data_IF_593085042655
#
_entry.id   IF_593085042655
#
_cell.length_a   1.000
_cell.length_b   1.000
_cell.length_c   1.000
_cell.angle_alpha   90.00
_cell.angle_beta   90.00
_cell.angle_gamma   90.00
#
_symmetry.space_group_name_H-M   'P 1'
#
loop_
_entity.id
_entity.type
_entity.pdbx_description
1 polymer ?
#
# COMPACT_ATOMS: atom_id res chain seq x y z
N UNK A 1 -25.72 -1.86 -8.90
CA UNK A 1 -25.28 -3.08 -9.46
C UNK A 1 -24.35 -3.38 -10.90
N UNK A 2 -24.69 -2.43 -11.59
CA UNK A 2 -23.48 -1.93 -12.72
C UNK A 2 -21.77 -1.34 -12.12
N UNK A 3 -21.56 -1.03 -11.00
CA UNK A 3 -20.27 -0.71 -10.29
C UNK A 3 -19.43 -2.01 -10.23
N UNK A 4 -20.20 -3.23 -9.34
CA UNK A 4 -19.47 -4.33 -8.88
C UNK A 4 -19.62 -4.95 -10.02
N UNK A 5 -20.26 -5.09 -11.14
CA UNK A 5 -19.98 -6.10 -12.14
C UNK A 5 -18.55 -5.75 -13.38
N UNK A 6 -18.78 -4.03 -13.18
CA UNK A 6 -17.34 -3.45 -14.28
C UNK A 6 -15.82 -3.57 -12.81
N UNK A 7 -15.99 -3.93 -11.65
CA UNK A 7 -14.62 -4.27 -10.40
C UNK A 7 -14.62 -5.38 -10.83
N UNK A 8 -16.03 -6.29 -10.80
CA UNK A 8 -15.44 -8.02 -10.80
C UNK A 8 -14.78 -8.25 -12.99
N UNK A 9 -15.11 -7.21 -13.74
CA UNK A 9 -14.36 -7.18 -15.01
C UNK A 9 -12.96 -6.93 -14.96
N UNK A 10 -12.56 -6.09 -14.42
CA UNK A 10 -11.83 -5.13 -14.09
C UNK A 10 -10.32 -6.52 -13.36
N UNK A 11 -10.94 -7.01 -12.32
CA UNK A 11 -10.31 -8.04 -11.49
C UNK A 11 -10.09 -9.00 -12.24
N UNK A 12 -10.58 -9.40 -13.08
CA UNK A 12 -10.54 -11.16 -13.68
C UNK A 12 -9.43 -10.49 -14.77
N UNK A 13 -9.33 -9.18 -15.80
CA UNK A 13 -8.42 -8.61 -16.75
C UNK A 13 -7.27 -8.57 -16.27
N UNK A 14 -6.98 -7.77 -14.89
CA UNK A 14 -5.90 -7.69 -13.75
C UNK A 14 -4.86 -9.14 -13.78
N UNK A 15 -5.77 -9.96 -13.33
CA UNK A 15 -5.36 -11.34 -12.87
C UNK A 15 -5.67 -12.43 -13.95
N UNK A 16 -5.72 -12.02 -15.31
CA UNK A 16 -4.93 -12.87 -16.63
C UNK A 16 -4.34 -12.11 -17.34
N UNK A 17 -3.40 -10.91 -17.02
CA UNK A 17 -2.63 -10.45 -17.55
C UNK A 17 -1.38 -9.64 -16.65
N UNK A 18 -1.53 -10.10 -15.75
CA UNK A 18 -0.38 -9.89 -14.62
C UNK A 18 0.22 -10.87 -14.26
N UNK A 19 0.63 -11.85 -14.71
CA UNK A 19 1.27 -13.68 -14.29
C UNK A 19 2.89 -13.62 -13.49
N UNK A 20 3.22 -12.28 -13.05
CA UNK A 20 4.34 -12.12 -11.98
C UNK A 20 3.70 -11.81 -11.10
N UNK A 21 2.86 -11.49 -10.82
CA UNK A 21 1.93 -11.24 -9.80
C UNK A 21 0.94 -12.23 -8.98
N UNK A 22 1.06 -13.24 -7.87
CA UNK A 22 -0.27 -14.07 -7.29
C UNK A 22 -1.13 -13.09 -6.57
N UNK A 23 -1.85 -13.03 -7.06
CA UNK A 23 -3.38 -12.23 -6.81
C UNK A 23 -4.30 -13.27 -6.05
N UNK A 24 -4.67 -13.63 -4.62
CA UNK A 24 -5.70 -14.24 -3.81
C UNK A 24 -6.80 -13.11 -4.20
N UNK A 25 -7.83 -13.61 -4.81
CA UNK A 25 -8.90 -12.46 -4.37
C UNK A 25 -10.18 -13.13 -3.17
N UNK A 26 -10.48 -11.46 -2.29
CA UNK A 26 -11.27 -11.60 -1.06
C UNK A 26 -12.90 -11.31 -1.38
N UNK A 27 -13.38 -11.94 -1.33
CA UNK A 27 -14.91 -11.75 -0.65
C UNK A 27 -15.59 -12.12 0.65
N UNK A 28 -15.38 -11.40 1.07
CA UNK A 28 -15.70 -11.31 2.79
C UNK A 28 -16.96 -10.06 2.85
N UNK A 29 -18.09 -11.39 3.37
CA UNK A 29 -19.63 -11.00 4.05
C UNK A 29 -19.05 -10.34 5.19
N UNK A 30 -18.30 -10.62 5.90
CA UNK A 30 -18.09 -10.02 7.23
C UNK A 30 -17.05 -9.19 7.42
N UNK A 31 -15.98 -8.76 7.04
CA UNK A 31 -15.33 -7.79 7.00
C UNK A 31 -15.57 -6.80 6.18
N UNK A 32 -15.89 -5.31 6.20
CA UNK A 32 -16.26 -4.41 5.79
C UNK A 32 -15.26 -3.73 5.46
N UNK A 33 -14.65 -2.94 4.31
CA UNK A 33 -13.92 -2.32 3.45
C UNK A 33 -12.70 -3.19 3.18
N UNK A 34 -12.92 -4.28 3.20
CA UNK A 34 -10.82 -5.08 3.06
C UNK A 34 -11.06 -5.12 1.62
N UNK A 35 -9.46 -4.80 0.94
CA UNK A 35 -9.84 -4.64 -0.53
C UNK A 35 -9.98 -5.97 -1.21
N UNK A 36 -10.09 -5.97 -2.43
CA UNK A 36 -10.46 -6.92 -3.76
C UNK A 36 -9.10 -7.89 -3.51
N UNK A 37 -8.44 -7.66 -3.63
CA UNK A 37 -7.16 -8.24 -3.85
C UNK A 37 -6.37 -8.43 -2.43
N UNK A 38 -5.33 -9.56 -2.32
CA UNK A 38 -4.24 -10.09 -1.67
C UNK A 38 -3.32 -10.58 -2.90
N UNK A 39 -2.21 -9.61 -2.93
CA UNK A 39 -1.46 -9.76 -3.92
C UNK A 39 0.23 -10.11 -3.20
N UNK A 40 0.84 -11.08 -3.72
CA UNK A 40 2.14 -11.43 -3.65
C UNK A 40 3.30 -11.06 -5.04
N UNK A 41 4.30 -10.42 -4.86
CA UNK A 41 5.48 -10.45 -5.93
C UNK A 41 6.71 -10.09 -5.52
N UNK A 42 7.14 -10.86 -5.63
CA UNK A 42 8.68 -11.20 -5.56
C UNK A 42 9.17 -11.25 -4.23
N UNK A 43 8.36 -11.67 -3.07
CA UNK A 43 7.96 -11.93 -1.48
C UNK A 43 7.50 -10.88 -0.66
N UNK A 44 7.26 -10.10 -1.91
CA UNK A 44 6.52 -8.71 -1.56
C UNK A 44 4.72 -9.05 -1.44
N UNK A 45 4.59 -8.82 0.28
CA UNK A 45 2.81 -8.77 0.03
C UNK A 45 2.48 -7.86 0.43
N UNK A 46 1.06 -7.31 0.02
CA UNK A 46 0.53 -5.92 -0.53
C UNK A 46 -1.45 -6.44 -0.92
N UNK A 47 -1.95 -5.34 -0.56
CA UNK A 47 -3.22 -5.50 -0.90
C UNK A 47 -3.87 -4.45 -1.97
N UNK A 48 -4.98 -4.85 -2.72
CA UNK A 48 -5.28 -3.96 -3.66
C UNK A 48 -6.24 -3.88 -4.37
N UNK A 49 -7.17 -2.23 -3.90
CA UNK A 49 -8.45 -2.27 -4.05
C UNK A 49 -8.65 -1.92 -5.37
N UNK A 50 -9.88 -2.53 -5.88
CA UNK A 50 -9.90 -2.39 -7.55
C UNK A 50 -11.79 -0.96 -7.51
N UNK A 51 -11.37 -0.20 -8.39
CA UNK A 51 -12.49 0.43 -8.47
C UNK A 51 -12.54 0.78 -10.22
N UNK A 52 -13.86 0.81 -10.47
CA UNK A 52 -14.46 1.14 -11.87
C UNK A 52 -15.42 2.01 -12.44
N UNK A 53 -14.89 3.06 -12.42
CA UNK A 53 -16.10 4.04 -12.70
C UNK A 53 -15.65 5.42 -12.97
N UNK A 54 -16.98 5.99 -13.66
CA UNK A 54 -17.13 7.30 -14.42
C UNK A 54 -16.68 8.85 -13.83
N UNK A 55 -15.76 8.40 -13.00
CA UNK A 55 -14.84 9.48 -12.21
C UNK A 55 -13.22 9.18 -12.46
N UNK A 56 -12.64 10.91 -12.01
CA UNK A 56 -11.12 10.24 -12.09
C UNK A 56 -10.41 9.86 -10.84
N UNK A 57 -10.93 9.82 -9.63
CA UNK A 57 -10.44 9.35 -8.57
C UNK A 57 -10.93 7.98 -8.12
N UNK A 58 -10.67 7.48 -7.21
CA UNK A 58 -10.83 6.05 -6.57
C UNK A 58 -12.50 6.37 -5.18
N UNK A 59 -13.48 6.17 -6.16
CA UNK A 59 -14.52 5.98 -5.46
C UNK A 59 -14.28 5.35 -4.08
N UNK A 60 -13.92 5.69 -2.75
CA UNK A 60 -13.58 4.79 -1.81
C UNK A 60 -14.97 4.82 -0.76
N UNK A 61 -15.53 4.03 -0.03
CA UNK A 61 -16.14 3.79 0.90
C UNK A 61 -15.09 4.40 2.60
N UNK A 62 -16.31 5.17 3.33
CA UNK A 62 -15.22 5.10 4.46
C UNK A 62 -15.28 3.76 5.59
N UNK A 63 -15.47 2.39 5.24
CA UNK A 63 -15.12 1.72 5.90
C UNK A 63 -13.71 0.87 4.80
N UNK A 64 -13.65 1.08 3.34
CA UNK A 64 -12.68 1.11 2.85
C UNK A 64 -11.33 2.07 3.67
N UNK A 65 -11.96 3.16 3.70
CA UNK A 65 -10.70 4.21 3.66
C UNK A 65 -10.17 3.78 5.40
N UNK A 66 -11.26 3.44 6.23
CA UNK A 66 -10.71 3.18 7.48
C UNK A 66 -10.07 1.92 7.85
N UNK A 67 -10.40 0.69 6.47
CA UNK A 67 -9.23 -0.19 6.64
C UNK A 67 -8.08 0.17 5.93
N UNK A 68 -7.83 0.38 5.10
CA UNK A 68 -6.85 1.10 4.41
C UNK A 68 -5.80 1.92 5.62
N UNK A 69 -6.33 2.50 6.12
CA UNK A 69 -5.75 3.87 7.21
C UNK A 69 -4.83 2.79 8.08
N UNK A 70 -5.83 1.49 8.75
CA UNK A 70 -5.18 1.32 9.84
C UNK A 70 -4.41 -0.17 9.21
N UNK A 71 -4.32 -0.70 8.80
CA UNK A 71 -3.27 -1.64 7.86
C UNK A 71 -1.89 -0.71 7.35
N UNK A 72 -2.30 0.71 6.59
CA UNK A 72 -1.09 0.98 6.31
C UNK A 72 -0.26 2.04 8.21
N UNK A 73 -1.33 2.36 8.97
CA UNK A 73 -0.63 2.53 10.43
C UNK A 73 0.41 1.04 10.72
N UNK A 74 0.03 -0.12 10.90
CA UNK A 74 1.04 -1.32 10.90
C UNK A 74 2.04 -1.67 9.91
N UNK A 75 2.50 -0.75 8.96
CA UNK A 75 3.27 -0.34 7.91
C UNK A 75 2.67 -1.73 6.91
N UNK A 76 1.88 -2.14 6.62
CA UNK A 76 1.52 -2.31 5.59
C UNK A 76 1.53 -2.11 4.24
N UNK A 77 1.33 -2.97 3.26
CA UNK A 77 1.06 -1.98 1.86
C UNK A 77 0.08 -2.51 1.51
N UNK A 78 -0.82 -1.03 0.76
CA UNK A 78 -2.20 -0.77 -0.11
C UNK A 78 -1.89 -0.05 -1.22
N UNK A 79 -2.49 -0.51 -2.09
CA UNK A 79 -1.95 0.02 -3.77
C UNK A 79 -3.80 -0.14 -4.03
N UNK A 80 -4.00 0.95 -4.82
CA UNK A 80 -5.69 1.11 -5.46
C UNK A 80 -5.18 1.35 -6.90
N UNK A 81 -6.28 0.63 -7.02
CA UNK A 81 -5.82 0.26 -9.01
C UNK A 81 -7.46 0.88 -9.46
N UNK A 82 -7.71 2.08 -10.01
CA UNK A 82 -8.82 2.98 -10.57
C UNK A 82 -8.88 2.86 -12.10
N UNK A 83 -9.94 2.28 -12.68
CA UNK A 83 -10.35 2.34 -14.01
C UNK A 83 -11.28 3.55 -13.76
N UNK A 84 -10.44 4.56 -14.73
CA UNK A 84 -11.45 5.66 -14.85
C UNK A 84 -11.79 5.31 -15.92
N UNK A 85 -13.20 5.53 -16.22
CA UNK A 85 -14.32 5.42 -17.49
C UNK A 85 -14.47 6.24 -18.22
N UNK A 86 -14.07 7.25 -17.34
CA UNK A 86 -13.98 9.28 -17.86
C UNK A 86 -12.69 9.32 -18.93
N UNK A 87 -11.44 8.65 -18.34
CA UNK A 87 -10.23 9.49 -18.59
C UNK A 87 -9.89 8.35 -20.08
N UNK A 88 -10.49 7.08 -19.63
CA UNK A 88 -10.22 5.55 -20.28
C UNK A 88 -8.87 5.58 -19.86
N UNK A 89 -8.79 5.11 -18.53
CA UNK A 89 -7.40 5.12 -17.99
C UNK A 89 -7.52 4.44 -16.80
N UNK A 90 -6.33 3.52 -16.87
CA UNK A 90 -6.13 2.79 -15.68
C UNK A 90 -5.02 3.41 -14.63
N UNK A 91 -5.08 3.53 -13.71
CA UNK A 91 -4.15 4.61 -12.48
C UNK A 91 -4.09 3.47 -11.03
N UNK A 92 -2.81 4.00 -10.90
CA UNK A 92 -1.93 3.40 -9.87
C UNK A 92 -1.78 4.59 -8.78
N UNK A 93 -2.46 4.13 -7.45
CA UNK A 93 -2.26 5.21 -6.34
C UNK A 93 -1.63 4.06 -5.03
N UNK A 94 -0.25 4.60 -4.76
CA UNK A 94 0.17 3.78 -3.10
C UNK A 94 -0.10 5.08 -2.41
N UNK A 95 -0.93 5.23 -1.51
CA UNK A 95 -1.06 6.16 -0.28
C UNK A 95 0.49 5.21 1.03
N UNK A 96 0.62 6.23 1.45
CA UNK A 96 2.12 6.34 2.24
C UNK A 96 1.45 6.46 3.36
N UNK A 97 0.37 7.25 4.31
CA UNK A 97 -0.06 7.63 5.44
C UNK A 97 -1.54 7.41 5.23
N UNK A 98 -2.29 7.94 6.31
CA UNK A 98 -3.49 8.26 6.79
C UNK A 98 -4.25 9.02 5.62
N UNK A 99 -5.41 8.53 5.36
CA UNK A 99 -6.20 9.88 3.90
C UNK A 99 -7.80 10.11 4.53
N UNK A 100 -8.18 10.77 4.29
CA UNK A 100 -10.17 10.94 4.72
C UNK A 100 -10.26 11.51 3.24
N UNK A 101 -9.91 12.02 2.52
CA UNK A 101 -10.95 12.37 0.96
C UNK A 101 -9.59 11.87 0.17
N UNK A 102 -10.37 10.37 -0.61
CA UNK A 102 -9.69 9.80 -1.86
C UNK A 102 -9.54 10.57 -2.66
N UNK A 103 -10.19 12.31 -3.13
CA UNK A 103 -9.90 13.26 -4.29
C UNK A 103 -8.34 13.57 -4.12
N UNK A 104 -7.99 13.56 -3.22
CA UNK A 104 -6.57 14.14 -2.63
C UNK A 104 -5.47 13.43 -2.97
N UNK A 105 -5.49 12.10 -3.58
CA UNK A 105 -4.59 11.30 -3.66
C UNK A 105 -4.41 11.30 -4.78
N UNK A 106 -3.22 11.80 -5.31
CA UNK A 106 -2.13 11.42 -6.28
C UNK A 106 -1.89 9.59 -6.95
N UNK A 107 -2.26 9.89 -8.38
CA UNK A 107 -1.26 8.67 -9.10
C UNK A 107 -0.65 8.61 -9.48
N UNK A 108 0.27 7.11 -9.00
CA UNK A 108 1.74 7.55 -9.03
C UNK A 108 2.03 7.22 -10.69
N UNK A 109 0.98 6.09 -10.97
CA UNK A 109 1.07 5.67 -12.24
C UNK A 109 -0.33 5.70 -13.34
N UNK A 110 -0.26 6.16 -14.65
CA UNK A 110 -1.60 5.82 -15.15
C UNK A 110 -0.77 5.36 -16.40
N UNK A 111 -2.08 4.44 -17.09
CA UNK A 111 -2.08 3.79 -18.47
C UNK A 111 -3.06 4.14 -19.09
N UNK A 112 -3.08 4.54 -20.13
CA UNK A 112 -3.89 4.67 -21.27
C UNK A 112 -4.61 3.19 -21.61
N UNK A 113 -5.83 3.14 -21.96
CA UNK A 113 -6.29 1.44 -22.95
C UNK A 113 -6.09 2.24 -24.31
N UNK A 114 -5.87 1.03 -25.19
CA UNK A 114 -5.29 -0.35 -24.24
C UNK A 114 -3.97 -0.38 -23.94
N UNK A 115 -3.90 -0.89 -22.41
CA UNK A 115 -3.21 -1.04 -21.84
C UNK A 115 -1.89 -2.03 -21.48
N UNK A 116 -0.32 -1.64 -21.77
CA UNK A 116 0.50 -2.51 -21.82
C UNK A 116 0.84 -3.02 -20.12
N UNK A 117 0.45 -4.12 -20.60
CA UNK A 117 0.23 -5.18 -18.92
C UNK A 117 2.10 -5.68 -18.53
N UNK A 118 2.87 -5.41 -19.41
CA UNK A 118 3.92 -5.47 -18.52
C UNK A 118 4.55 -4.58 -17.78
N UNK A 119 4.20 -3.34 -18.49
CA UNK A 119 4.47 -2.04 -17.89
C UNK A 119 3.86 -1.96 -16.37
N UNK A 120 2.44 -2.16 -16.55
CA UNK A 120 1.30 -2.17 -15.36
C UNK A 120 2.21 -2.92 -14.34
N UNK A 121 2.93 -3.89 -14.83
CA UNK A 121 3.81 -5.19 -13.55
C UNK A 121 4.86 -4.19 -13.16
N UNK A 122 5.71 -3.57 -14.13
CA UNK A 122 6.46 -2.61 -13.84
C UNK A 122 6.45 -1.79 -12.76
N UNK A 123 5.17 -1.38 -12.68
CA UNK A 123 4.69 0.25 -11.83
C UNK A 123 4.49 -0.50 -10.69
N UNK A 124 3.49 -1.62 -11.09
CA UNK A 124 3.57 -2.39 -9.23
C UNK A 124 4.47 -2.66 -8.99
N UNK A 125 5.46 -3.53 -8.92
CA UNK A 125 6.65 -3.77 -8.70
C UNK A 125 7.32 -2.17 -8.41
N UNK A 126 7.50 -1.34 -8.77
CA UNK A 126 8.28 -0.07 -8.44
C UNK A 126 7.67 0.87 -7.13
N UNK A 127 6.35 0.70 -7.12
CA UNK A 127 5.69 0.87 -5.73
C UNK A 127 5.76 0.13 -4.83
N UNK A 128 5.83 -1.45 -4.72
CA UNK A 128 5.93 -2.19 -4.14
C UNK A 128 7.60 -1.57 -2.82
N UNK A 129 8.37 -1.02 -3.97
CA UNK A 129 10.04 -0.84 -3.05
C UNK A 129 10.01 0.20 -2.88
N UNK A 130 8.95 0.86 -3.11
CA UNK A 130 8.81 2.70 -2.10
C UNK A 130 8.81 1.69 -0.41
N UNK A 131 9.63 2.56 -0.10
CA UNK A 131 9.54 2.07 1.76
C UNK A 131 8.56 3.48 2.26
N UNK A 132 7.82 2.99 2.98
CA UNK A 132 6.93 3.76 3.93
C UNK A 132 8.13 4.62 4.86
N UNK A 133 7.35 5.89 5.01
CA UNK A 133 8.34 7.00 5.68
C UNK A 133 8.58 6.35 7.03
N UNK A 134 7.39 5.88 7.61
CA UNK A 134 7.35 4.92 8.99
C UNK A 134 8.78 3.74 9.13
N UNK A 135 8.86 2.67 8.24
CA UNK A 135 10.17 2.35 8.02
C UNK A 135 11.41 2.70 8.31
N UNK A 136 11.41 4.15 7.51
CA UNK A 136 12.85 5.04 7.93
C UNK A 136 13.06 5.13 9.99
N UNK A 137 11.95 5.40 10.16
CA UNK A 137 11.98 5.80 11.28
C UNK A 137 12.48 4.73 12.75
N UNK A 138 11.53 3.85 12.40
CA UNK A 138 11.91 2.25 13.21
C UNK A 138 13.55 1.91 12.75
N UNK A 139 13.58 1.52 11.71
CA UNK A 139 15.30 1.29 11.19
C UNK A 139 16.26 2.23 12.21
N UNK A 140 15.75 3.69 12.11
CA UNK A 140 16.73 4.64 12.80
C UNK A 140 16.65 4.42 14.19
N UNK A 141 15.80 4.37 14.88
CA UNK A 141 15.44 3.96 16.11
C UNK A 141 16.55 2.37 16.60
N UNK A 142 15.81 1.70 15.63
CA UNK A 142 16.68 -0.19 16.21
C UNK A 142 17.92 -0.10 16.29
N UNK A 143 18.83 0.88 15.45
CA UNK A 143 20.09 0.89 15.24
C UNK A 143 20.42 2.14 16.22
N UNK A 144 19.85 2.81 16.64
CA UNK A 144 20.56 3.60 17.97
C UNK A 144 20.47 2.88 19.13
N UNK A 145 19.35 1.78 19.40
CA UNK A 145 19.00 0.56 20.38
C UNK A 145 20.38 0.12 19.96
N UNK A 146 20.94 -0.37 19.14
CA UNK A 146 21.86 -1.34 19.04
C UNK A 146 23.03 -0.97 19.04
N UNK A 147 23.75 0.64 18.74
CA UNK A 147 24.82 1.56 18.78
C UNK A 147 24.96 2.03 20.98
N UNK A 148 23.80 1.54 21.51
CA UNK A 148 24.03 2.00 22.94
C UNK A 148 23.69 0.96 23.47
N UNK A 149 23.77 -0.36 22.87
CA UNK A 149 24.23 -1.60 23.75
C UNK A 149 25.67 -2.02 23.25
N UNK A 150 26.01 -1.31 22.25
CA UNK A 150 27.52 -1.82 21.63
C UNK A 150 28.07 -1.02 22.27
N UNK A 151 28.06 -0.02 23.10
CA UNK A 151 28.79 1.27 23.75
C UNK A 151 28.55 1.08 25.18
N UNK A 152 27.67 0.23 25.35
CA UNK A 152 27.79 -0.78 27.18
C UNK A 152 29.38 -1.00 27.77
N UNK A 153 30.07 0.23 27.56
CA UNK A 153 30.95 0.15 28.71
C UNK A 153 30.40 0.33 30.15
N UNK A 154 30.85 -0.75 31.03
CA UNK A 154 30.63 -0.59 32.42
C UNK A 154 30.93 1.17 32.88
N UNK A 155 29.99 1.20 33.17
CA UNK A 155 30.22 2.89 34.38
C UNK A 155 30.29 2.09 35.40
N UNK A 156 31.01 1.67 36.16
CA UNK A 156 31.64 1.40 37.51
C UNK A 156 31.36 2.27 38.55
N UNK A 157 30.65 2.25 39.40
CA UNK A 157 30.04 2.82 40.55
C UNK A 157 31.44 3.04 41.56
N UNK A 158 32.01 4.43 40.99
CA UNK A 158 33.32 4.97 42.10
C UNK A 158 33.50 6.71 41.25
N UNK A 159 32.69 7.64 41.81
CA UNK A 159 33.08 8.72 41.78
C UNK A 159 32.05 9.51 42.53
N UNK A 160 31.40 9.38 44.05
CA UNK A 160 30.92 10.32 45.32
C UNK A 160 31.28 10.04 45.87
N UNK A 161 32.90 11.11 46.13
CA UNK A 161 33.33 11.34 47.33
C UNK A 161 34.64 12.07 46.71
N UNK A 162 34.40 13.33 46.53
CA UNK A 162 35.21 14.14 46.75
C UNK A 162 34.75 15.40 46.19
N UNK A 163 34.18 16.71 46.85
CA UNK A 163 34.18 17.74 47.16
C UNK A 163 34.03 18.24 49.00
N UNK A 164 34.63 18.38 49.55
CA UNK A 164 34.97 19.07 50.41
C UNK A 164 34.76 20.78 50.09
#
# INVERSE_FOLDING_TARGET
>A
MATKKRESKLSRLIQKNCNQIHFTRIESKTINGIPDFNGCMNGTSFWMELKSDKVKYPKLSKWQISWINKHLHFGGIVLICNHSLLESAYKLYRPVSAFSDPRLLKPRFSFSAPVHWPAFQDAVWELLQQRSSRSRSLVRQSRFSDMVRDSGGSLTELDLTRVS
#
